data_IF_066374263486
#
_entry.id   IF_066374263486
#
_cell.length_a   1.000
_cell.length_b   1.000
_cell.length_c   1.000
_cell.angle_alpha   90.00
_cell.angle_beta   90.00
_cell.angle_gamma   90.00
#
_symmetry.space_group_name_H-M   'P 1'
#
loop_
_entity.id
_entity.type
_entity.pdbx_description
1 polymer ?
#
# COMPACT_ATOMS: atom_id res chain seq x y z
N UNK A 1 -15.81 -1.32 14.92
CA UNK A 1 -14.13 -1.69 14.59
C UNK A 1 -14.94 -2.55 12.84
N UNK A 2 -15.68 -3.34 11.91
CA UNK A 2 -15.55 -3.93 10.97
C UNK A 2 -16.32 -2.90 10.13
N UNK A 3 -17.30 -1.86 10.09
CA UNK A 3 -17.83 -1.43 9.47
C UNK A 3 -17.23 0.13 8.70
N UNK A 4 -16.14 0.28 9.17
CA UNK A 4 -15.61 1.19 8.22
C UNK A 4 -14.91 0.63 7.43
N UNK A 5 -13.79 -0.37 7.54
CA UNK A 5 -13.18 -1.09 6.56
C UNK A 5 -13.86 -1.61 5.55
N UNK A 6 -15.50 -2.26 5.48
CA UNK A 6 -16.33 -2.61 5.00
C UNK A 6 -16.90 -1.21 4.00
N UNK A 7 -17.08 -0.28 4.52
CA UNK A 7 -17.19 0.94 3.59
C UNK A 7 -15.78 1.36 2.76
N UNK A 8 -14.93 1.25 3.44
CA UNK A 8 -13.74 1.75 2.51
C UNK A 8 -13.43 0.58 1.49
N UNK A 9 -13.85 -0.70 1.38
CA UNK A 9 -14.05 -2.05 0.59
C UNK A 9 -14.66 -1.55 -0.71
N UNK A 10 -15.74 -1.02 -0.31
CA UNK A 10 -17.30 -1.13 -1.43
C UNK A 10 -17.40 -0.23 -2.27
N UNK A 11 -16.59 1.30 -1.13
CA UNK A 11 -15.91 2.28 -2.23
C UNK A 11 -14.81 2.08 -3.06
N UNK A 12 -13.50 1.48 -2.82
CA UNK A 12 -12.76 0.35 -3.64
C UNK A 12 -12.80 0.12 -4.75
N UNK A 13 -13.89 -1.28 -4.54
CA UNK A 13 -14.82 -1.83 -5.37
C UNK A 13 -15.90 -1.09 -6.44
N UNK A 14 -16.48 -0.25 -6.13
CA UNK A 14 -17.38 0.98 -7.47
C UNK A 14 -16.17 1.28 -7.79
N UNK A 15 -15.27 2.11 -7.11
CA UNK A 15 -14.42 3.13 -7.73
C UNK A 15 -13.27 2.28 -8.88
N UNK A 16 -13.37 0.93 -8.66
CA UNK A 16 -12.35 0.31 -9.80
C UNK A 16 -13.48 -0.04 -10.99
N UNK A 17 -14.64 -0.37 -10.71
CA UNK A 17 -15.57 -0.43 -11.73
C UNK A 17 -16.05 0.93 -12.48
N UNK A 18 -15.95 2.32 -12.03
CA UNK A 18 -15.29 3.26 -12.87
C UNK A 18 -14.19 3.65 -13.41
N UNK A 19 -13.34 2.83 -13.71
CA UNK A 19 -12.16 3.79 -14.05
C UNK A 19 -11.31 4.61 -13.31
N UNK A 20 -11.59 4.55 -11.74
CA UNK A 20 -10.90 5.83 -11.16
C UNK A 20 -10.66 5.17 -9.94
N UNK A 21 -9.34 4.19 -10.27
CA UNK A 21 -8.68 3.37 -9.79
C UNK A 21 -7.16 3.82 -9.14
N UNK A 22 -6.98 5.39 -9.11
CA UNK A 22 -5.75 6.38 -8.61
C UNK A 22 -5.69 6.61 -7.61
N UNK A 23 -5.39 7.19 -6.55
CA UNK A 23 -4.79 7.56 -4.99
C UNK A 23 -6.37 7.82 -4.15
N UNK A 24 -7.11 7.82 -4.48
CA UNK A 24 -8.83 8.16 -4.31
C UNK A 24 -9.21 7.23 -3.14
N UNK A 25 -9.22 5.82 -3.63
CA UNK A 25 -9.40 5.00 -2.71
C UNK A 25 -8.53 4.74 -1.34
N UNK A 26 -7.43 5.17 -1.17
CA UNK A 26 -6.23 5.64 0.25
C UNK A 26 -7.04 6.81 0.51
N UNK A 27 -7.26 7.97 -0.36
CA UNK A 27 -7.43 9.13 0.53
C UNK A 27 -8.69 8.86 1.34
N UNK A 28 -9.53 8.18 1.01
CA UNK A 28 -11.12 7.64 1.53
C UNK A 28 -10.74 7.08 2.82
N UNK A 29 -9.51 5.68 2.38
CA UNK A 29 -9.07 5.19 3.89
C UNK A 29 -8.44 5.58 4.82
N UNK A 30 -7.83 6.89 4.74
CA UNK A 30 -6.97 7.80 5.67
C UNK A 30 -7.87 8.99 6.43
N UNK A 31 -8.83 9.39 5.38
CA UNK A 31 -10.09 10.22 5.93
C UNK A 31 -10.89 9.42 7.06
N UNK A 32 -10.93 8.13 6.89
CA UNK A 32 -12.04 7.51 7.33
C UNK A 32 -11.32 6.81 8.61
N UNK A 33 -10.23 6.89 8.48
CA UNK A 33 -9.21 6.49 9.48
C UNK A 33 -8.17 6.55 9.54
N UNK A 34 -7.10 7.92 10.08
CA UNK A 34 -6.38 8.54 10.17
C UNK A 34 -4.82 7.15 10.28
N UNK A 35 -4.92 6.45 11.50
CA UNK A 35 -4.05 5.24 11.55
C UNK A 35 -4.65 4.03 10.93
N UNK A 36 -5.00 4.01 9.77
CA UNK A 36 -4.82 3.10 8.75
C UNK A 36 -4.03 2.16 8.66
N UNK A 37 -2.92 2.91 8.43
CA UNK A 37 -1.50 2.14 8.00
C UNK A 37 -1.13 1.70 9.34
N UNK A 38 -0.91 2.35 10.53
CA UNK A 38 -0.85 1.68 11.95
C UNK A 38 -1.57 0.49 12.35
N UNK A 39 -3.01 -0.05 11.60
CA UNK A 39 -3.27 -0.80 11.82
C UNK A 39 -3.05 -2.10 11.12
N UNK A 40 -2.59 -2.30 9.92
CA UNK A 40 -2.15 -3.14 9.19
C UNK A 40 -0.91 -3.80 9.37
N UNK A 41 -1.58 -5.14 9.43
CA UNK A 41 -0.40 -6.56 9.69
C UNK A 41 0.31 -6.37 8.41
N UNK A 42 1.61 -6.47 8.75
CA UNK A 42 2.40 -5.87 7.26
C UNK A 42 2.48 -7.86 7.42
N UNK A 43 2.92 -8.19 5.70
CA UNK A 43 3.82 -9.40 5.86
C UNK A 43 5.11 -9.49 5.77
N UNK A 44 5.63 -10.98 6.36
CA UNK A 44 6.55 -11.07 6.79
C UNK A 44 7.91 -10.23 6.43
N UNK A 45 7.83 -10.45 5.21
CA UNK A 45 8.84 -9.59 4.29
C UNK A 45 8.87 -8.21 4.08
N UNK A 46 9.09 -7.22 4.81
CA UNK A 46 8.76 -5.48 4.51
C UNK A 46 10.76 -4.92 4.01
N UNK A 47 10.30 -4.60 3.11
CA UNK A 47 11.32 -3.47 2.42
C UNK A 47 10.53 -2.64 2.38
N UNK A 48 11.53 -1.19 2.65
CA UNK A 48 11.32 0.28 2.91
C UNK A 48 12.45 0.50 1.48
N UNK A 49 12.02 1.69 0.85
CA UNK A 49 13.10 2.07 0.08
C UNK A 49 12.73 3.24 -0.21
N UNK A 50 13.80 4.29 0.12
CA UNK A 50 13.84 5.85 0.35
C UNK A 50 14.99 6.18 -0.31
N UNK A 51 15.17 7.77 -0.81
CA UNK A 51 16.38 7.88 -0.59
C UNK A 51 16.07 9.20 -2.12
N UNK A 52 17.06 10.40 -1.92
CA UNK A 52 16.68 11.50 -3.53
C UNK A 52 16.52 11.11 -4.57
N UNK A 53 16.83 9.64 -5.47
CA UNK A 53 16.65 9.57 -6.83
C UNK A 53 16.73 8.02 -7.15
N UNK A 54 16.06 7.89 -7.83
CA UNK A 54 16.38 6.24 -8.18
C UNK A 54 15.38 4.94 -7.35
N UNK A 55 14.48 5.71 -6.34
CA UNK A 55 13.48 5.03 -5.86
C UNK A 55 12.57 3.83 -6.47
N UNK A 56 11.87 4.73 -7.39
CA UNK A 56 11.43 3.52 -8.27
C UNK A 56 11.57 2.68 -9.05
N UNK A 57 12.54 2.78 -9.55
CA UNK A 57 13.59 1.98 -10.05
C UNK A 57 14.04 0.65 -9.12
N UNK A 58 14.89 1.17 -8.38
CA UNK A 58 14.85 -0.43 -7.13
C UNK A 58 14.45 -0.64 -6.35
N UNK A 59 12.90 -0.29 -6.37
CA UNK A 59 11.60 -0.49 -5.77
C UNK A 59 10.68 -1.59 -6.48
N UNK A 60 11.00 -1.21 -7.78
CA UNK A 60 10.20 -2.03 -8.70
C UNK A 60 11.32 -3.34 -9.40
N UNK A 61 12.90 -3.23 -9.21
CA UNK A 61 13.79 -4.27 -9.55
C UNK A 61 13.30 -5.28 -8.38
N UNK A 62 13.59 -5.00 -7.16
CA UNK A 62 13.29 -5.38 -5.71
C UNK A 62 11.63 -6.24 -6.01
N UNK A 63 10.82 -5.66 -6.26
CA UNK A 63 10.01 -6.82 -6.11
C UNK A 63 9.55 -7.43 -7.36
N UNK A 64 10.15 -7.22 -8.26
CA UNK A 64 10.65 -8.00 -9.67
C UNK A 64 10.94 -9.35 -9.52
N UNK A 65 12.49 -9.36 -9.13
CA UNK A 65 13.04 -10.25 -7.87
C UNK A 65 12.29 -11.41 -7.39
N UNK A 66 11.37 -11.00 -6.67
CA UNK A 66 11.39 -11.38 -5.22
C UNK A 66 9.66 -12.29 -6.21
N UNK A 67 9.44 -11.44 -7.54
CA UNK A 67 8.40 -12.60 -7.98
C UNK A 67 8.85 -13.83 -8.55
N UNK A 68 10.18 -13.26 -8.57
CA UNK A 68 10.88 -14.19 -9.88
C UNK A 68 11.02 -15.16 -9.26
N UNK A 69 11.53 -15.19 -7.86
CA UNK A 69 11.67 -15.75 -6.42
C UNK A 69 10.48 -16.69 -6.40
N UNK A 70 9.53 -16.70 -6.79
CA UNK A 70 7.95 -17.23 -6.62
C UNK A 70 7.09 -16.74 -5.45
N UNK A 71 7.50 -15.29 -4.83
CA UNK A 71 6.97 -15.04 -3.92
C UNK A 71 5.76 -13.77 -4.20
N UNK A 72 4.48 -13.51 -3.86
CA UNK A 72 3.85 -13.16 -4.24
C UNK A 72 3.83 -11.59 -3.16
N UNK A 73 4.33 -10.33 -3.87
CA UNK A 73 4.57 -9.15 -3.76
C UNK A 73 3.63 -8.30 -4.42
N UNK A 74 3.45 -7.27 -3.12
CA UNK A 74 2.98 -5.91 -3.42
C UNK A 74 4.12 -4.45 -3.01
N UNK A 75 3.91 -4.02 -4.35
CA UNK A 75 4.62 -2.74 -4.50
C UNK A 75 3.68 -1.27 -4.82
N UNK A 76 3.67 -0.23 -4.59
CA UNK A 76 3.31 1.56 -4.94
C UNK A 76 4.15 1.43 -6.47
N UNK A 77 3.74 0.31 -7.92
CA UNK A 77 4.93 0.32 -8.85
C UNK A 77 4.82 1.92 -9.60
N UNK A 78 3.95 2.69 -9.33
CA UNK A 78 3.79 3.65 -10.06
C UNK A 78 4.62 5.16 -9.50
N UNK A 79 5.42 4.88 -7.82
CA UNK A 79 5.83 6.15 -7.49
C UNK A 79 5.13 6.97 -6.53
N UNK A 80 3.71 5.95 -6.09
CA UNK A 80 3.27 6.67 -5.17
C UNK A 80 3.75 6.65 -3.84
N UNK A 81 4.75 7.45 -3.55
CA UNK A 81 5.60 7.19 -2.50
C UNK A 81 5.15 8.40 -1.38
N UNK A 82 3.70 9.18 -1.53
CA UNK A 82 3.03 9.42 0.10
C UNK A 82 1.89 8.32 0.66
N UNK A 83 2.07 8.76 1.97
CA UNK A 83 0.79 8.37 2.41
C UNK A 83 -0.12 7.48 2.06
N UNK A 84 -0.72 8.29 1.01
CA UNK A 84 -2.33 7.72 0.58
C UNK A 84 -1.81 7.25 -0.63
N UNK A 85 -0.64 7.20 -1.22
CA UNK A 85 -0.13 6.25 -1.87
C UNK A 85 -0.48 4.46 -1.43
N UNK A 86 0.48 5.05 -0.16
CA UNK A 86 0.68 3.71 0.17
C UNK A 86 -0.30 3.26 0.92
N UNK A 87 -1.47 4.14 1.69
CA UNK A 87 -2.32 3.55 2.39
C UNK A 87 -3.59 2.68 0.92
N UNK A 88 -3.58 3.65 0.18
CA UNK A 88 -3.77 2.86 -1.63
C UNK A 88 -4.02 1.37 -1.78
N UNK A 89 -2.71 1.19 -1.56
CA UNK A 89 -1.53 -0.10 -1.58
C UNK A 89 -1.98 -0.91 -1.06
N UNK A 90 -1.99 -0.77 0.36
CA UNK A 90 -2.47 -1.51 1.73
C UNK A 90 -4.06 -1.79 1.88
N UNK A 91 -4.92 -1.25 1.55
CA UNK A 91 -6.06 -0.99 1.38
C UNK A 91 -6.92 -1.71 0.09
N UNK A 92 -6.12 -1.66 -0.94
CA UNK A 92 -6.39 -2.65 -1.71
C UNK A 92 -5.74 -4.32 -1.49
N UNK A 93 -4.93 -4.70 -0.90
CA UNK A 93 -4.38 -6.12 -0.42
C UNK A 93 -4.53 -6.34 0.94
N UNK A 94 -5.25 -5.91 1.61
CA UNK A 94 -5.17 -6.36 3.38
C UNK A 94 -6.99 -7.09 3.02
N UNK A 95 -7.25 -8.07 3.91
CA UNK A 95 -8.10 -8.79 4.32
C UNK A 95 -9.38 -8.17 5.41
N UNK A 96 -10.45 -8.75 5.84
CA UNK A 96 -10.91 -7.98 6.91
C UNK A 96 -10.73 -7.70 8.10
N UNK A 97 -9.71 -7.88 8.54
CA UNK A 97 -8.98 -8.69 9.56
C UNK A 97 -7.67 -7.56 9.81
N UNK A 98 -7.55 -6.64 8.47
CA UNK A 98 -6.40 -5.53 8.33
C UNK A 98 -5.09 -6.83 7.97
N UNK A 99 -5.09 -7.95 7.44
CA UNK A 99 -3.52 -8.26 7.19
C UNK A 99 -3.31 -8.52 5.64
N UNK A 100 -2.42 -7.51 5.31
CA UNK A 100 -1.86 -7.84 4.04
C UNK A 100 -2.02 -9.27 3.36
N UNK A 101 -2.84 -9.24 2.24
CA UNK A 101 -2.53 -11.13 1.55
C UNK A 101 -1.57 -10.88 0.54
N UNK A 102 0.10 -10.70 1.36
CA UNK A 102 1.46 -11.45 0.10
C UNK A 102 2.12 -12.13 0.98
N UNK A 103 3.24 -12.32 1.00
CA UNK A 103 4.28 -13.26 1.22
C UNK A 103 5.25 -11.35 1.12
N UNK A 104 5.70 -10.66 0.73
CA UNK A 104 6.57 -9.43 0.71
C UNK A 104 5.67 -8.26 0.12
N UNK A 105 6.02 -7.05 0.70
CA UNK A 105 5.73 -5.81 0.40
C UNK A 105 7.07 -4.51 0.38
N UNK A 106 6.89 -4.12 -0.91
CA UNK A 106 8.10 -3.54 -0.84
C UNK A 106 7.35 -2.15 -1.24
N UNK A 107 7.79 -1.02 -0.45
CA UNK A 107 7.44 0.44 -0.39
C UNK A 107 8.11 1.46 -0.66
N UNK A 108 8.46 1.91 -1.94
CA UNK A 108 8.75 3.65 -2.12
C UNK A 108 8.40 4.35 -1.21
N UNK A 109 8.98 5.11 -0.22
CA UNK A 109 8.46 6.03 0.50
C UNK A 109 9.66 7.57 0.33
N UNK A 110 9.22 8.13 0.23
CA UNK A 110 9.05 9.56 0.31
C UNK A 110 10.24 9.96 1.81
N UNK A 111 11.62 10.58 1.39
CA UNK A 111 12.25 10.63 2.76
C UNK A 111 11.97 11.44 3.71
N UNK A 112 11.43 12.46 3.12
CA UNK A 112 10.71 13.19 4.42
C UNK A 112 9.07 13.18 5.00
N UNK A 113 8.75 12.14 4.83
CA UNK A 113 7.97 11.35 5.48
C UNK A 113 7.70 9.60 6.25
N UNK A 114 8.97 8.78 5.68
CA UNK A 114 9.32 8.00 6.62
C UNK A 114 9.30 7.47 7.70
N UNK A 115 9.24 8.49 8.42
CA UNK A 115 9.22 8.92 10.11
C UNK A 115 7.89 9.07 10.94
N UNK A 116 6.71 9.67 9.86
CA UNK A 116 5.58 9.29 9.71
C UNK A 116 4.61 7.95 9.46
N UNK A 117 4.94 7.23 9.28
CA UNK A 117 4.46 6.44 8.71
C UNK A 117 4.56 4.89 8.66
N UNK A 118 5.53 4.75 9.98
CA UNK A 118 5.88 3.42 10.38
C UNK A 118 6.29 3.67 11.61
#
# INVERSE_FOLDING_TARGET
MGWKLQLVKLAHKTLQKFGRGGSFPGEIALRLDPDFINKVQMPEIVIIVTGTNGKTTTSNLIADALRQAGLKVINNHRGDNLNVGIATLLAANVDSHYCVKADAAVIEVDELTVYRQF
#
